data_IF_861302091389
#
_entry.id   IF_861302091389
#
_cell.length_a   1.000
_cell.length_b   1.000
_cell.length_c   1.000
_cell.angle_alpha   90.00
_cell.angle_beta   90.00
_cell.angle_gamma   90.00
#
_symmetry.space_group_name_H-M   'P 1'
#
loop_
_entity.id
_entity.type
_entity.pdbx_description
1 polymer ?
#
# COMPACT_ATOMS: atom_id res chain seq x y z
N UNK A 1 55.76 -24.98 0.36
CA UNK A 1 55.42 -24.17 -0.18
C UNK A 1 54.15 -24.44 -1.60
N UNK A 2 53.18 -23.50 -0.61
CA UNK A 2 52.08 -23.11 -1.80
C UNK A 2 51.26 -21.72 -1.18
N UNK A 3 52.03 -20.93 -1.48
CA UNK A 3 51.71 -19.04 -1.68
C UNK A 3 51.42 -19.20 -3.29
N UNK A 4 49.81 -19.10 -3.53
CA UNK A 4 49.11 -19.37 -4.30
C UNK A 4 47.81 -18.02 -4.17
N UNK A 5 47.76 -17.16 -4.34
CA UNK A 5 47.08 -15.95 -4.65
C UNK A 5 45.52 -16.08 -4.50
N UNK A 6 44.53 -16.05 -3.69
CA UNK A 6 43.47 -15.71 -3.19
C UNK A 6 43.21 -13.59 -3.81
N UNK A 7 43.37 -13.73 -4.69
CA UNK A 7 42.69 -12.17 -5.30
C UNK A 7 41.99 -11.83 -4.68
N UNK A 8 42.22 -10.16 -4.16
CA UNK A 8 41.02 -9.70 -3.32
C UNK A 8 39.95 -9.51 -3.71
N UNK A 9 40.12 -9.24 -5.10
CA UNK A 9 38.27 -10.01 -5.37
C UNK A 9 37.75 -11.11 -5.06
N UNK A 10 38.61 -12.46 -5.11
CA UNK A 10 38.30 -14.12 -4.87
C UNK A 10 37.84 -13.75 -3.15
N UNK A 11 38.26 -12.86 -2.30
CA UNK A 11 38.31 -13.09 -0.61
C UNK A 11 36.75 -12.46 -0.82
N UNK A 12 37.02 -11.20 -1.70
CA UNK A 12 35.74 -10.25 -1.74
C UNK A 12 34.03 -11.13 -1.95
N UNK A 13 34.61 -11.78 -3.05
CA UNK A 13 33.45 -13.03 -3.59
C UNK A 13 32.92 -13.65 -2.46
N UNK A 14 33.96 -14.39 -1.54
CA UNK A 14 33.50 -15.37 -0.30
C UNK A 14 33.29 -14.30 1.04
N UNK A 15 33.54 -13.10 0.99
CA UNK A 15 33.39 -12.72 2.38
C UNK A 15 31.68 -12.37 2.29
N UNK A 16 31.33 -11.91 1.08
CA UNK A 16 30.05 -11.25 0.67
C UNK A 16 28.82 -12.22 0.64
N UNK A 17 29.50 -13.67 0.12
CA UNK A 17 28.68 -14.69 0.19
C UNK A 17 28.09 -15.17 1.40
N UNK A 18 29.43 -15.17 2.33
CA UNK A 18 29.44 -15.88 3.77
C UNK A 18 28.52 -14.74 5.01
N UNK A 19 28.81 -13.13 4.43
CA UNK A 19 28.04 -12.48 5.09
C UNK A 19 26.82 -12.45 4.71
N UNK A 20 26.26 -12.69 3.32
CA UNK A 20 24.40 -12.78 2.72
C UNK A 20 24.32 -14.21 3.30
N UNK A 21 24.75 -15.50 3.47
CA UNK A 21 24.25 -16.02 3.76
C UNK A 21 24.71 -17.12 4.65
N UNK A 22 25.31 -17.10 5.74
CA UNK A 22 26.52 -17.29 6.28
C UNK A 22 26.28 -18.24 7.78
N UNK A 23 25.13 -18.80 8.16
CA UNK A 23 24.42 -19.23 9.68
C UNK A 23 25.08 -19.77 10.50
N UNK A 24 26.51 -19.96 10.33
CA UNK A 24 27.44 -21.10 11.06
C UNK A 24 29.04 -20.63 11.01
N UNK A 25 29.20 -19.69 10.46
CA UNK A 25 30.85 -19.23 11.03
C UNK A 25 30.71 -18.34 11.90
N UNK A 26 31.58 -18.32 12.95
CA UNK A 26 32.33 -17.40 14.21
C UNK A 26 32.62 -15.75 12.64
N UNK A 27 31.77 -15.53 12.56
CA UNK A 27 32.21 -13.92 11.41
C UNK A 27 33.07 -13.20 11.90
N UNK A 28 32.66 -12.74 13.85
CA UNK A 28 33.50 -11.82 14.80
C UNK A 28 35.39 -12.75 14.39
N UNK A 29 35.36 -13.63 14.72
CA UNK A 29 36.78 -14.63 14.45
C UNK A 29 37.67 -14.39 13.45
N UNK A 30 36.89 -14.59 12.25
CA UNK A 30 37.08 -14.31 10.52
C UNK A 30 37.59 -13.35 10.41
N UNK A 31 36.48 -11.94 10.71
CA UNK A 31 36.70 -10.90 10.31
C UNK A 31 37.99 -10.07 10.94
N UNK A 32 38.42 -10.15 12.31
CA UNK A 32 39.26 -10.33 13.15
C UNK A 32 41.09 -10.43 12.07
N UNK A 33 41.01 -12.65 12.26
CA UNK A 33 41.94 -12.76 11.17
C UNK A 33 42.23 -12.27 10.19
N UNK A 34 41.25 -11.72 9.17
CA UNK A 34 40.94 -10.88 8.05
C UNK A 34 42.10 -9.28 7.88
N UNK A 35 41.54 -8.55 8.96
CA UNK A 35 42.29 -7.34 8.97
C UNK A 35 43.87 -7.89 9.95
N UNK A 36 43.85 -8.86 11.05
CA UNK A 36 45.42 -8.99 11.48
C UNK A 36 46.58 -9.33 9.48
N UNK A 37 45.83 -9.46 9.22
CA UNK A 37 46.89 -10.43 7.81
C UNK A 37 47.04 -9.48 6.90
N UNK A 38 46.55 -8.26 6.65
CA UNK A 38 46.82 -6.89 5.76
C UNK A 38 45.82 -5.62 6.01
N UNK A 39 46.60 -4.62 6.20
CA UNK A 39 45.65 -3.36 6.51
C UNK A 39 44.73 -3.05 5.16
N UNK A 40 44.98 -3.70 4.08
CA UNK A 40 44.06 -3.28 2.83
C UNK A 40 42.92 -4.23 2.85
N UNK A 41 42.43 -5.30 3.86
CA UNK A 41 41.62 -5.80 4.36
C UNK A 41 40.29 -5.25 5.01
N UNK A 42 40.91 -4.55 5.52
CA UNK A 42 40.08 -3.18 6.58
C UNK A 42 39.38 -2.18 5.44
N UNK A 43 40.18 -1.63 4.49
CA UNK A 43 39.63 -0.98 3.60
C UNK A 43 38.19 -1.31 2.75
N UNK A 44 39.15 -2.76 2.40
CA UNK A 44 37.99 -3.54 2.03
C UNK A 44 36.01 -4.37 2.24
N UNK A 45 36.46 -4.20 3.93
CA UNK A 45 35.27 -4.92 4.64
C UNK A 45 34.75 -3.42 5.05
N UNK A 46 35.36 -2.04 4.78
CA UNK A 46 34.43 -1.11 5.09
C UNK A 46 34.23 -0.85 3.97
N UNK A 47 34.08 -1.04 2.49
CA UNK A 47 33.82 -1.04 1.51
C UNK A 47 32.55 -1.65 1.29
N UNK A 48 32.34 -3.10 1.36
CA UNK A 48 31.38 -4.08 1.64
C UNK A 48 30.35 -3.80 2.90
N UNK A 49 31.34 -3.27 3.90
CA UNK A 49 29.78 -2.75 4.92
C UNK A 49 28.92 -1.27 4.48
N UNK A 50 30.04 -0.30 3.72
CA UNK A 50 28.71 0.54 2.87
C UNK A 50 27.91 0.11 1.94
N UNK A 51 28.81 -0.70 1.22
CA UNK A 51 27.65 -1.44 0.09
C UNK A 51 26.27 -1.69 0.54
N UNK A 52 26.49 -3.05 1.77
CA UNK A 52 25.72 -3.46 2.23
C UNK A 52 24.58 -2.47 2.90
N UNK A 53 25.05 -1.59 3.37
CA UNK A 53 23.88 -0.46 4.01
C UNK A 53 23.67 0.03 3.11
N UNK A 54 23.58 0.55 2.02
CA UNK A 54 22.86 1.56 0.87
C UNK A 54 21.84 0.67 0.44
N UNK A 55 22.27 -0.78 -0.03
CA UNK A 55 21.47 -1.77 -1.05
C UNK A 55 20.46 -1.73 0.46
N UNK A 56 20.37 -2.07 1.88
CA UNK A 56 19.48 -2.31 2.49
C UNK A 56 18.55 -1.21 2.26
N UNK A 57 19.34 0.36 2.24
CA UNK A 57 18.23 1.24 2.49
C UNK A 57 17.67 1.75 1.06
N UNK A 58 18.36 1.10 -0.06
CA UNK A 58 17.40 1.28 -1.67
C UNK A 58 16.08 0.17 -1.35
N UNK A 59 16.55 -0.77 -1.06
CA UNK A 59 15.29 -2.11 -0.71
C UNK A 59 13.78 -1.25 0.14
N UNK A 60 14.64 -0.71 1.53
CA UNK A 60 13.90 -0.36 2.48
C UNK A 60 13.03 0.76 2.11
N UNK A 61 13.69 1.44 1.20
CA UNK A 61 12.58 2.72 1.03
C UNK A 61 11.76 2.39 -0.54
N UNK A 62 11.94 1.17 -1.47
CA UNK A 62 11.30 0.62 -2.46
C UNK A 62 10.42 -0.15 -2.24
N UNK A 63 10.73 -0.52 -1.00
CA UNK A 63 9.51 -1.36 -0.32
C UNK A 63 8.31 -0.72 0.97
N UNK A 64 8.83 0.50 0.98
CA UNK A 64 8.26 1.74 1.80
C UNK A 64 8.00 2.04 0.61
N UNK A 65 7.71 2.49 0.00
CA UNK A 65 7.13 3.23 -1.47
C UNK A 65 6.38 2.20 -1.84
N UNK A 66 6.25 1.07 -1.81
CA UNK A 66 5.54 0.13 -2.84
C UNK A 66 4.75 -0.77 -2.06
N UNK A 67 4.47 -0.45 -0.49
CA UNK A 67 3.83 -0.87 0.17
C UNK A 67 2.25 0.61 0.43
N UNK A 68 3.57 1.66 0.85
CA UNK A 68 2.85 2.71 1.06
C UNK A 68 1.39 2.96 -0.22
N UNK A 69 2.06 2.70 -1.56
CA UNK A 69 1.22 2.76 -2.61
C UNK A 69 0.02 1.74 -2.62
N UNK A 70 0.50 0.31 -2.14
CA UNK A 70 -0.78 -0.43 -2.43
C UNK A 70 -1.95 -0.16 -1.44
N UNK A 71 -1.41 0.47 -0.21
CA UNK A 71 -2.23 0.23 1.27
C UNK A 71 -3.08 1.57 0.85
N UNK A 72 -2.52 2.94 0.56
CA UNK A 72 -3.25 4.03 -0.18
C UNK A 72 -3.97 3.90 -1.22
N UNK A 73 -3.80 2.85 -2.18
CA UNK A 73 -5.22 2.34 -3.11
C UNK A 73 -5.80 1.66 -2.98
N UNK A 74 -5.71 0.45 -2.10
CA UNK A 74 -6.58 -0.35 -0.90
C UNK A 74 -8.04 0.83 -0.55
N UNK A 75 -7.18 1.59 0.45
CA UNK A 75 -8.15 2.28 1.39
C UNK A 75 -8.91 3.34 0.31
N UNK A 76 -8.23 3.79 -0.54
CA UNK A 76 -9.01 4.96 -1.18
C UNK A 76 -10.01 3.81 -2.39
N UNK A 77 -10.01 2.83 -2.72
CA UNK A 77 -10.62 2.15 -2.91
C UNK A 77 -12.17 2.09 -2.48
N UNK A 78 -11.60 1.24 -1.44
CA UNK A 78 -12.94 0.64 -0.48
C UNK A 78 -13.69 2.20 0.11
N UNK A 79 -13.02 3.19 0.65
CA UNK A 79 -13.88 4.67 1.07
C UNK A 79 -14.47 5.29 -0.53
N UNK A 80 -14.30 5.32 -1.61
CA UNK A 80 -15.13 5.70 -2.65
C UNK A 80 -16.01 4.31 -3.13
N UNK A 81 -15.67 3.32 -2.70
CA UNK A 81 -17.02 2.10 -2.99
C UNK A 81 -17.95 2.29 -2.03
N UNK A 82 -17.58 2.81 -0.87
CA UNK A 82 -18.55 2.53 0.42
C UNK A 82 -19.46 4.08 0.04
N UNK A 83 -18.80 5.35 0.05
CA UNK A 83 -19.03 6.17 0.14
C UNK A 83 -20.35 6.59 -1.49
N UNK A 84 -19.97 6.01 -2.47
CA UNK A 84 -21.00 5.92 -4.21
C UNK A 84 -21.71 4.86 -3.69
N UNK A 85 -21.76 3.78 -3.34
CA UNK A 85 -23.00 2.86 -2.41
C UNK A 85 -23.83 3.55 -1.73
N UNK A 86 -23.55 4.24 -0.64
CA UNK A 86 -23.99 4.93 0.46
C UNK A 86 -24.98 6.29 -0.32
N UNK A 87 -24.25 6.72 -1.29
CA UNK A 87 -25.00 7.88 -2.04
C UNK A 87 -25.85 7.12 -2.90
N UNK A 88 -25.26 6.65 -3.92
CA UNK A 88 -26.29 6.02 -5.24
C UNK A 88 -27.30 5.16 -4.46
N UNK A 89 -27.54 4.71 -2.94
CA UNK A 89 -28.41 4.39 -2.08
C UNK A 89 -29.32 4.86 -1.50
N UNK A 90 -29.08 6.26 -1.51
CA UNK A 90 -29.89 7.62 -1.01
C UNK A 90 -30.50 8.30 -2.17
N UNK A 91 -30.10 8.47 -3.32
CA UNK A 91 -29.95 9.28 -4.72
C UNK A 91 -31.41 8.20 -4.85
N UNK A 92 -31.22 6.87 -5.23
CA UNK A 92 -31.93 5.88 -5.74
C UNK A 92 -33.42 5.89 -5.02
N UNK A 93 -32.85 5.83 -3.30
CA UNK A 93 -34.14 5.84 -2.13
C UNK A 93 -35.75 7.29 -2.68
N UNK A 94 -34.34 9.00 -3.11
CA UNK A 94 -35.78 9.53 -2.95
C UNK A 94 -35.52 9.90 -4.56
N UNK A 95 -35.14 9.42 -5.43
CA UNK A 95 -36.19 9.04 -7.02
C UNK A 95 -37.36 8.16 -6.70
N UNK A 96 -37.16 7.08 -6.06
CA UNK A 96 -37.69 6.12 -5.95
C UNK A 96 -39.42 6.49 -5.09
N UNK A 97 -39.13 7.73 -4.30
CA UNK A 97 -40.37 8.55 -3.88
C UNK A 97 -40.85 9.54 -4.41
N UNK A 98 -40.38 9.87 -5.40
CA UNK A 98 -40.59 10.80 -6.28
C UNK A 98 -41.46 10.31 -7.57
N UNK A 99 -40.36 9.21 -7.99
CA UNK A 99 -41.38 8.54 -9.08
C UNK A 99 -42.84 7.59 -8.50
N UNK A 100 -42.86 7.57 -7.31
CA UNK A 100 -44.13 6.93 -6.90
C UNK A 100 -44.98 8.20 -6.32
N UNK A 101 -44.61 8.94 -5.96
CA UNK A 101 -45.93 10.26 -5.76
C UNK A 101 -45.89 10.77 -7.48
N UNK A 102 -45.25 10.68 -8.42
CA UNK A 102 -45.67 11.30 -9.63
C UNK A 102 -46.84 9.99 -10.42
N UNK A 103 -46.45 8.63 -10.13
CA UNK A 103 -47.19 7.88 -10.53
C UNK A 103 -48.88 7.67 -9.23
N UNK A 104 -48.68 8.31 -8.45
CA UNK A 104 -50.07 8.00 -7.29
C UNK A 104 -51.07 9.65 -7.95
N UNK A 105 -50.35 10.75 -7.89
CA UNK A 105 -50.58 11.99 -8.35
C UNK A 105 -51.62 11.71 -9.93
N UNK A 106 -50.87 10.99 -10.52
CA UNK A 106 -51.38 10.70 -12.50
C UNK A 106 -52.93 9.52 -12.15
N UNK A 107 -52.86 9.03 -10.93
CA UNK A 107 -53.79 8.35 -10.74
C UNK A 107 -55.21 9.01 -10.07
N UNK A 108 -55.05 9.97 -9.58
CA UNK A 108 -55.98 10.99 -8.75
C UNK A 108 -55.59 10.44 -7.49
N UNK A 109 -54.74 9.99 -6.83
CA UNK A 109 -54.74 9.78 -5.15
C UNK A 109 -54.84 11.09 -4.67
N UNK A 110 -55.36 11.32 -3.69
CA UNK A 110 -55.24 12.92 -2.89
C UNK A 110 -53.85 13.32 -2.31
N UNK A 111 -53.54 14.00 -2.15
CA UNK A 111 -52.20 15.03 -1.75
C UNK A 111 -51.91 14.69 -0.23
N UNK A 112 -52.78 14.36 0.31
CA UNK A 112 -52.67 14.38 1.82
C UNK A 112 -52.27 12.46 1.79
N UNK A 113 -52.81 11.42 1.05
CA UNK A 113 -52.41 10.51 1.26
C UNK A 113 -50.91 10.46 0.96
N UNK A 114 -50.97 11.11 -0.30
CA UNK A 114 -49.39 10.78 -1.05
C UNK A 114 -48.13 10.98 0.08
N UNK A 115 -48.48 12.61 0.87
CA UNK A 115 -47.74 12.66 1.36
C UNK A 115 -47.21 11.90 2.52
N UNK A 116 -48.18 11.36 3.17
CA UNK A 116 -48.05 10.09 4.25
C UNK A 116 -47.60 9.43 3.35
N UNK A 117 -47.61 8.57 2.80
CA UNK A 117 -47.37 7.31 2.09
C UNK A 117 -45.47 7.24 1.49
N UNK A 118 -45.07 8.48 0.79
CA UNK A 118 -44.00 8.34 0.41
C UNK A 118 -42.80 9.42 1.17
N UNK A 119 -43.45 9.99 1.98
CA UNK A 119 -42.72 10.93 3.32
C UNK A 119 -42.51 12.13 2.44
N UNK A 120 -42.18 12.73 1.25
CA UNK A 120 -42.17 13.64 0.71
C UNK A 120 -43.21 15.05 1.39
N UNK A 121 -43.02 16.09 1.48
CA UNK A 121 -43.00 17.38 1.87
C UNK A 121 -44.14 18.01 0.82
N UNK A 122 -45.30 18.24 1.39
CA UNK A 122 -46.30 18.87 0.48
C UNK A 122 -45.71 19.95 -0.63
N UNK A 123 -45.04 21.03 -1.36
CA UNK A 123 -43.98 21.68 -1.21
C UNK A 123 -43.59 20.70 -2.76
N UNK A 124 -42.88 20.07 -2.24
CA UNK A 124 -42.50 19.20 -3.04
C UNK A 124 -43.29 18.23 -3.81
N UNK A 125 -44.23 17.56 -3.45
CA UNK A 125 -45.09 17.37 -4.50
C UNK A 125 -46.07 17.65 -5.17
N UNK A 126 -46.33 19.01 -4.51
CA UNK A 126 -46.85 20.27 -5.80
C UNK A 126 -46.30 20.48 -6.92
N UNK A 127 -44.86 20.76 -6.47
CA UNK A 127 -43.54 21.10 -7.86
C UNK A 127 -44.04 19.72 -9.13
N UNK A 128 -44.04 18.72 -8.38
CA UNK A 128 -44.50 17.79 -9.12
C UNK A 128 -45.47 17.50 -10.32
N UNK A 129 -46.73 18.32 -9.87
CA UNK A 129 -47.84 18.47 -10.70
C UNK A 129 -47.39 18.88 -12.34
N UNK A 130 -46.78 19.72 -12.45
CA UNK A 130 -46.09 20.81 -13.43
C UNK A 130 -45.71 19.98 -14.30
#
# INVERSE_FOLDING_TARGET
MNAGYNTTEQLNVVLLYILLNGHTLDLSHFVHQLIEQSPEHETMLMTIAEQLEQKGLERGIKQGIELGREEGREEGREEGREEGREEGREEGREEGKVETARALLQHGVSLDIIVTSTGLSRDKIETLKH
#
